data_IF_314898932634
#
_entry.id   IF_314898932634
#
_cell.length_a   1.000
_cell.length_b   1.000
_cell.length_c   1.000
_cell.angle_alpha   90.00
_cell.angle_beta   90.00
_cell.angle_gamma   90.00
#
_symmetry.space_group_name_H-M   'P 1'
#
loop_
_entity.id
_entity.type
_entity.pdbx_description
1 polymer ?
#
# COMPACT_ATOMS: atom_id res chain seq x y z
N UNK A 1 -47.97 1.53 -10.09
CA UNK A 1 -46.74 1.28 -9.65
C UNK A 1 -45.27 0.50 -10.73
N UNK A 2 -45.70 0.15 -11.23
CA UNK A 2 -44.95 -1.29 -11.99
C UNK A 2 -44.04 -0.48 -12.96
N UNK A 3 -44.86 0.64 -14.24
CA UNK A 3 -44.32 1.16 -15.06
C UNK A 3 -43.56 1.96 -14.85
N UNK A 4 -43.07 2.89 -13.42
CA UNK A 4 -42.10 3.78 -13.09
C UNK A 4 -41.03 3.30 -12.79
N UNK A 5 -40.90 1.12 -12.51
CA UNK A 5 -39.62 0.74 -12.10
C UNK A 5 -38.86 0.39 -13.78
N UNK A 6 -40.05 0.01 -14.47
CA UNK A 6 -39.08 -0.41 -15.97
C UNK A 6 -38.64 0.90 -16.45
N UNK A 7 -38.90 1.99 -16.98
CA UNK A 7 -38.81 3.30 -17.75
C UNK A 7 -37.91 3.79 -16.75
N UNK A 8 -37.52 3.39 -15.61
CA UNK A 8 -35.96 3.90 -14.76
C UNK A 8 -34.70 2.55 -14.82
N UNK A 9 -35.43 1.54 -14.80
CA UNK A 9 -34.10 0.61 -15.36
C UNK A 9 -33.78 0.86 -17.05
N UNK A 10 -34.29 0.88 -17.74
CA UNK A 10 -34.24 1.59 -18.97
C UNK A 10 -33.62 3.29 -19.41
N UNK A 11 -33.89 3.97 -18.32
CA UNK A 11 -32.39 5.08 -18.30
C UNK A 11 -31.48 4.90 -17.62
N UNK A 12 -31.61 3.82 -16.54
CA UNK A 12 -29.88 3.84 -16.03
C UNK A 12 -29.11 2.81 -17.41
N UNK A 13 -29.55 1.90 -17.98
CA UNK A 13 -28.83 0.87 -18.44
C UNK A 13 -28.16 2.18 -19.86
N UNK A 14 -28.79 2.78 -20.32
CA UNK A 14 -28.49 4.26 -21.13
C UNK A 14 -27.15 4.97 -20.47
N UNK A 15 -27.44 5.48 -19.22
CA UNK A 15 -27.02 5.93 -18.71
C UNK A 15 -25.15 5.24 -18.19
N UNK A 16 -25.62 3.98 -18.10
CA UNK A 16 -24.37 2.94 -17.84
C UNK A 16 -23.78 2.81 -19.59
N UNK A 17 -24.37 2.29 -20.42
CA UNK A 17 -24.20 2.31 -22.11
C UNK A 17 -23.29 3.31 -22.32
N UNK A 18 -23.64 4.67 -22.50
CA UNK A 18 -23.29 5.82 -22.63
C UNK A 18 -21.45 6.01 -21.58
N UNK A 19 -21.77 6.28 -20.41
CA UNK A 19 -20.23 6.03 -19.64
C UNK A 19 -19.28 5.13 -19.97
N UNK A 20 -19.59 3.77 -20.56
CA UNK A 20 -18.96 2.64 -20.86
C UNK A 20 -18.39 3.08 -22.19
N UNK A 21 -19.36 3.53 -22.93
CA UNK A 21 -18.99 4.03 -24.01
C UNK A 21 -17.72 5.04 -24.49
N UNK A 22 -17.58 6.20 -23.49
CA UNK A 22 -17.39 7.06 -23.08
C UNK A 22 -15.58 6.33 -22.52
N UNK A 23 -15.64 5.50 -21.92
CA UNK A 23 -14.03 4.83 -21.09
C UNK A 23 -13.39 4.55 -21.80
N UNK A 24 -14.38 3.82 -22.56
CA UNK A 24 -13.07 2.94 -23.95
C UNK A 24 -12.75 3.60 -25.20
N UNK A 25 -13.64 5.21 -25.59
CA UNK A 25 -13.06 5.65 -26.26
C UNK A 25 -11.79 6.64 -25.58
N UNK A 26 -12.41 7.43 -24.44
CA UNK A 26 -10.74 7.54 -23.55
C UNK A 26 -9.59 6.88 -23.44
N UNK A 27 -10.24 5.47 -23.34
CA UNK A 27 -9.20 4.52 -23.23
C UNK A 27 -8.49 4.09 -24.52
N UNK A 28 -8.53 4.02 -25.40
CA UNK A 28 -8.19 3.79 -26.56
C UNK A 28 -7.26 5.05 -27.21
N UNK A 29 -7.72 6.21 -27.11
CA UNK A 29 -7.55 7.97 -27.37
C UNK A 29 -5.59 7.37 -25.84
N UNK A 30 -5.62 7.29 -24.82
CA UNK A 30 -4.88 6.85 -24.47
C UNK A 30 -3.79 5.83 -24.89
N UNK A 31 -4.31 5.07 -25.03
CA UNK A 31 -3.59 3.50 -25.75
C UNK A 31 -2.80 4.03 -26.76
N UNK A 32 -3.03 4.98 -27.36
CA UNK A 32 -2.22 6.11 -28.77
C UNK A 32 -1.13 6.44 -28.18
N UNK A 33 -1.71 7.72 -27.08
CA UNK A 33 -0.42 8.18 -26.40
C UNK A 33 1.01 7.05 -26.15
N UNK A 34 0.00 5.97 -25.17
CA UNK A 34 1.02 4.87 -24.61
C UNK A 34 2.03 4.56 -25.47
N UNK A 35 1.19 3.74 -27.14
CA UNK A 35 1.58 3.09 -28.13
C UNK A 35 2.76 3.79 -28.54
N UNK A 36 2.46 5.37 -28.54
CA UNK A 36 3.34 6.27 -29.28
C UNK A 36 4.93 5.88 -28.43
N UNK A 37 4.45 6.31 -27.23
CA UNK A 37 5.27 6.50 -25.98
C UNK A 37 6.87 5.23 -26.10
N UNK A 38 6.05 3.64 -26.43
CA UNK A 38 6.60 2.49 -26.59
C UNK A 38 7.36 2.94 -28.01
N UNK A 39 6.83 3.42 -28.96
CA UNK A 39 7.59 2.87 -30.43
C UNK A 39 8.89 3.99 -29.71
N UNK A 40 8.35 5.14 -29.68
CA UNK A 40 9.56 6.32 -28.67
C UNK A 40 10.93 5.84 -28.39
N UNK A 41 10.37 5.08 -27.03
CA UNK A 41 11.38 4.34 -26.07
C UNK A 41 12.00 2.99 -26.81
N UNK A 42 11.54 2.52 -27.71
CA UNK A 42 12.11 0.90 -28.38
C UNK A 42 11.61 -0.39 -27.18
N UNK A 43 10.81 0.07 -26.43
CA UNK A 43 10.15 -0.73 -25.68
C UNK A 43 8.79 -0.86 -25.33
N UNK A 44 8.25 -1.98 -25.64
CA UNK A 44 6.84 -2.73 -25.75
C UNK A 44 6.11 -3.55 -24.70
N UNK A 45 7.14 -3.49 -23.62
CA UNK A 45 6.47 -4.27 -22.60
C UNK A 45 5.14 -3.73 -21.70
N UNK A 46 5.61 -2.34 -21.29
CA UNK A 46 4.83 -1.68 -20.30
C UNK A 46 3.33 -1.67 -21.24
N UNK A 47 2.99 -1.65 -22.40
CA UNK A 47 1.34 -1.59 -23.41
C UNK A 47 1.10 -3.05 -23.54
N UNK A 48 1.50 -4.01 -23.47
CA UNK A 48 0.87 -5.05 -22.72
C UNK A 48 0.00 -4.71 -21.11
N UNK A 49 1.43 -4.97 -20.33
CA UNK A 49 0.52 -4.61 -19.06
C UNK A 49 -0.81 -3.39 -18.69
N UNK A 50 -0.71 -2.45 -19.55
CA UNK A 50 -1.05 -1.44 -19.72
C UNK A 50 -2.81 -2.00 -20.37
N UNK A 51 -2.63 -2.96 -21.32
CA UNK A 51 -4.10 -3.20 -21.94
C UNK A 51 -4.75 -3.94 -20.71
N UNK A 52 -3.94 -4.83 -19.94
CA UNK A 52 -4.44 -6.03 -18.70
C UNK A 52 -5.06 -5.17 -18.16
N UNK A 53 -4.72 -3.69 -17.36
CA UNK A 53 -5.26 -2.47 -16.27
C UNK A 53 -6.22 -2.10 -17.18
N UNK A 54 -6.22 -1.68 -18.40
CA UNK A 54 -7.70 -0.75 -19.30
C UNK A 54 -8.68 -2.27 -19.14
N UNK A 55 -8.69 -3.30 -19.69
CA UNK A 55 -9.42 -4.13 -19.29
C UNK A 55 -10.21 -4.88 -17.71
N UNK A 56 -9.36 -4.31 -16.59
CA UNK A 56 -9.78 -4.47 -15.39
C UNK A 56 -10.56 -3.06 -14.77
N UNK A 57 -9.96 -2.25 -15.79
CA UNK A 57 -10.82 -0.91 -15.08
C UNK A 57 -12.39 -1.28 -15.79
N UNK A 58 -12.34 -1.34 -17.17
CA UNK A 58 -13.82 -1.77 -17.79
C UNK A 58 -14.15 -2.61 -16.53
N UNK A 59 -13.77 -3.57 -16.29
CA UNK A 59 -14.32 -5.15 -15.84
C UNK A 59 -15.16 -4.17 -14.78
N UNK A 60 -14.17 -3.63 -13.77
CA UNK A 60 -14.55 -2.60 -12.52
C UNK A 60 -15.64 -1.70 -12.84
N UNK A 61 -15.51 -1.14 -13.57
CA UNK A 61 -16.92 -0.47 -13.97
C UNK A 61 -17.94 -0.69 -13.76
N UNK A 62 -18.26 -2.17 -14.92
CA UNK A 62 -19.14 -2.62 -14.79
C UNK A 62 -19.44 -3.60 -13.46
N UNK A 63 -18.72 -3.72 -12.91
CA UNK A 63 -19.21 -4.46 -11.60
C UNK A 63 -19.87 -3.30 -10.65
N UNK A 64 -18.92 -2.29 -10.29
CA UNK A 64 -19.80 -1.48 -9.33
C UNK A 64 -21.02 -0.66 -10.09
N UNK A 65 -20.76 -0.65 -11.62
CA UNK A 65 -22.26 0.12 -11.74
C UNK A 65 -22.92 -1.21 -11.25
N UNK A 66 -23.25 -2.55 -11.38
CA UNK A 66 -23.92 -3.53 -11.11
C UNK A 66 -24.06 -3.10 -9.83
N UNK A 67 -23.41 -2.89 -8.93
CA UNK A 67 -23.71 -2.89 -7.27
C UNK A 67 -24.22 -1.71 -7.39
N UNK A 68 -24.16 -0.65 -7.36
CA UNK A 68 -24.57 0.17 -7.73
C UNK A 68 -26.13 0.42 -7.34
N UNK A 69 -26.36 -0.04 -8.88
CA UNK A 69 -28.22 -0.19 -9.43
C UNK A 69 -28.66 -1.54 -9.06
N UNK A 70 -27.88 -2.18 -8.17
CA UNK A 70 -28.30 -3.71 -7.92
C UNK A 70 -29.04 -3.52 -6.30
N UNK A 71 -29.19 -2.28 -5.74
CA UNK A 71 -29.53 -2.05 -4.19
C UNK A 71 -28.93 -2.53 -3.16
N UNK A 72 -27.57 -2.71 -3.41
CA UNK A 72 -26.78 -3.38 -2.54
C UNK A 72 -26.38 -1.97 -1.21
N UNK A 73 -26.28 -2.07 0.51
CA UNK A 73 -25.96 -1.38 1.09
C UNK A 73 -24.41 -0.97 0.82
N UNK A 74 -24.19 0.59 0.98
CA UNK A 74 -23.60 1.23 0.57
C UNK A 74 -22.00 1.47 1.18
N UNK A 75 -22.01 1.07 2.66
CA UNK A 75 -21.25 0.02 3.06
C UNK A 75 -20.17 -0.68 2.61
N UNK A 76 -20.87 -2.40 1.79
CA UNK A 76 -20.40 -3.19 1.37
C UNK A 76 -20.15 -2.65 -0.12
N UNK A 77 -20.68 -2.09 -0.74
CA UNK A 77 -19.85 -1.01 -1.88
C UNK A 77 -18.91 -0.73 -1.80
N UNK A 78 -18.60 -0.08 -0.54
CA UNK A 78 -17.29 1.02 -0.30
C UNK A 78 -16.65 -0.30 0.32
N UNK A 79 -16.73 -1.12 0.58
CA UNK A 79 -15.45 -2.44 0.85
C UNK A 79 -14.92 -2.92 -0.64
N UNK A 80 -15.93 -3.34 -1.08
CA UNK A 80 -15.66 -3.58 -2.23
C UNK A 80 -14.95 -2.46 -3.45
N UNK A 81 -15.00 -1.24 -3.14
CA UNK A 81 -14.88 -0.15 -3.81
C UNK A 81 -12.94 -0.35 -3.69
N UNK A 82 -13.13 -0.01 -1.82
CA UNK A 82 -11.85 0.40 -1.19
C UNK A 82 -10.70 -0.80 -1.44
N UNK A 83 -11.23 -2.24 -1.49
CA UNK A 83 -10.48 -3.71 -2.12
C UNK A 83 -10.07 -3.67 -3.45
N UNK A 84 -11.16 -3.06 -4.12
CA UNK A 84 -10.92 -3.10 -5.78
C UNK A 84 -9.65 -1.76 -6.05
N UNK A 85 -9.83 -1.03 -5.72
CA UNK A 85 -9.19 0.58 -5.87
C UNK A 85 -7.57 0.39 -5.32
N UNK A 86 -8.13 0.06 -3.72
CA UNK A 86 -6.66 0.01 -3.39
C UNK A 86 -6.08 -1.22 -3.88
N UNK A 87 -6.56 -2.02 -4.14
CA UNK A 87 -5.58 -3.58 -5.09
C UNK A 87 -4.71 -2.83 -5.84
N UNK A 88 -5.61 -2.21 -7.03
CA UNK A 88 -5.01 -1.50 -7.83
C UNK A 88 -4.11 -0.65 -8.15
N UNK A 89 -3.95 -0.03 -7.11
CA UNK A 89 -3.02 1.29 -6.59
C UNK A 89 -1.95 0.52 -5.75
N UNK A 90 -2.31 -0.90 -5.21
CA UNK A 90 -1.06 -1.57 -5.23
C UNK A 90 -0.24 -2.16 -6.22
N UNK A 91 -0.81 -2.70 -7.24
CA UNK A 91 -0.53 -3.15 -8.17
C UNK A 91 0.56 -2.30 -9.29
N UNK A 92 -0.63 -1.43 -8.92
CA UNK A 92 0.26 -0.05 -10.06
C UNK A 92 1.29 0.80 -9.70
N UNK A 93 1.62 1.10 -8.42
CA UNK A 93 2.59 1.98 -7.90
C UNK A 93 3.43 0.85 -7.70
N UNK A 94 4.53 0.80 -7.65
CA UNK A 94 5.51 -0.25 -7.31
C UNK A 94 5.78 0.22 -5.66
N UNK A 95 6.17 -0.48 -4.81
CA UNK A 95 6.81 -0.19 -3.07
C UNK A 95 7.57 0.74 -2.88
N UNK A 96 7.87 1.61 -2.17
CA UNK A 96 9.20 2.92 -2.43
C UNK A 96 8.95 3.57 -2.98
N UNK A 97 7.24 3.71 -3.86
CA UNK A 97 7.03 5.30 -4.73
C UNK A 97 7.35 6.49 -4.14
N UNK A 98 6.78 6.79 -2.72
CA UNK A 98 6.79 7.78 -1.89
C UNK A 98 7.99 7.86 -1.54
N UNK A 99 9.15 9.00 -1.73
CA UNK A 99 10.29 9.71 -1.04
C UNK A 99 10.13 9.17 0.31
N UNK A 100 9.55 9.06 1.34
CA UNK A 100 8.88 9.12 2.64
C UNK A 100 8.95 7.62 2.89
N UNK A 101 7.89 6.83 2.19
CA UNK A 101 7.63 5.07 1.97
C UNK A 101 8.54 4.37 3.03
N UNK A 102 9.92 4.50 2.08
CA UNK A 102 11.04 3.69 2.83
C UNK A 102 11.64 4.05 4.48
N UNK A 103 11.43 4.94 4.89
CA UNK A 103 11.52 5.54 6.29
C UNK A 103 10.30 4.91 7.13
N UNK A 104 9.03 4.93 6.73
CA UNK A 104 8.09 4.34 7.62
C UNK A 104 7.70 2.89 7.01
N UNK A 105 8.10 2.19 6.00
CA UNK A 105 8.55 0.69 5.51
C UNK A 105 9.79 0.48 6.51
N UNK A 106 10.86 0.87 7.18
CA UNK A 106 11.83 1.09 7.67
C UNK A 106 11.53 0.78 9.27
N UNK A 107 10.48 1.81 9.82
CA UNK A 107 9.93 1.46 11.11
C UNK A 107 8.94 0.35 11.27
N UNK A 108 8.39 0.08 10.34
CA UNK A 108 7.45 -1.06 10.50
C UNK A 108 8.24 -2.54 10.27
N UNK A 109 9.16 -2.63 9.67
CA UNK A 109 10.02 -3.72 9.53
C UNK A 109 10.96 -3.47 11.22
N UNK A 110 11.16 -2.59 11.87
CA UNK A 110 11.57 -3.07 13.19
C UNK A 110 10.83 -3.35 13.71
N UNK A 111 9.40 -2.80 14.28
CA UNK A 111 8.27 -3.83 14.60
C UNK A 111 8.21 -4.91 14.55
N UNK A 112 8.42 -5.54 12.77
CA UNK A 112 7.87 -7.13 12.80
C UNK A 112 9.58 -7.40 13.36
N UNK A 113 10.30 -7.05 13.27
CA UNK A 113 11.62 -7.64 14.06
C UNK A 113 11.31 -8.00 15.42
N UNK A 114 10.78 -6.48 16.49
CA UNK A 114 10.45 -6.91 17.79
C UNK A 114 9.42 -8.04 17.85
N UNK A 115 8.45 -8.45 16.76
CA UNK A 115 7.32 -9.40 17.17
C UNK A 115 8.07 -10.83 16.71
N UNK A 116 8.80 -10.64 16.19
CA UNK A 116 10.02 -11.97 15.58
C UNK A 116 10.84 -12.30 17.16
N UNK A 117 10.80 -11.49 17.75
CA UNK A 117 12.07 -11.76 18.93
C UNK A 117 12.82 -11.44 18.14
N UNK A 118 13.48 -11.02 16.80
CA UNK A 118 14.78 -10.39 16.32
C UNK A 118 15.78 -9.41 16.66
N UNK A 119 17.06 -9.67 16.51
CA UNK A 119 17.25 -8.22 16.82
C UNK A 119 16.61 -6.85 15.72
N UNK A 120 16.77 -5.87 16.48
CA UNK A 120 15.71 -5.30 15.49
C UNK A 120 16.65 -4.04 15.11
N UNK A 121 17.90 -3.08 15.90
CA UNK A 121 18.57 -2.18 15.50
C UNK A 121 20.49 -2.61 15.67
N UNK A 122 20.73 -1.89 14.70
CA UNK A 122 21.81 -2.07 14.26
C UNK A 122 23.02 -1.29 16.08
N UNK A 123 23.77 -0.96 16.34
CA UNK A 123 25.04 0.04 17.08
C UNK A 123 25.24 1.02 16.64
N UNK A 124 24.61 1.64 15.50
CA UNK A 124 24.19 3.11 15.06
C UNK A 124 23.16 3.43 15.29
N UNK A 125 22.10 2.70 15.69
CA UNK A 125 20.75 3.28 15.72
C UNK A 125 19.47 2.72 14.71
N UNK A 126 20.78 2.72 13.82
CA UNK A 126 19.84 2.12 12.25
C UNK A 126 19.17 0.70 12.07
N UNK A 127 18.04 0.87 11.40
CA UNK A 127 17.18 -0.67 11.57
C UNK A 127 17.97 -2.32 10.74
N UNK A 128 18.01 -3.23 11.24
CA UNK A 128 18.35 -4.27 10.68
C UNK A 128 17.54 -5.39 10.13
N UNK A 129 17.67 -5.39 8.96
CA UNK A 129 16.90 -6.25 7.66
C UNK A 129 17.50 -7.51 7.37
N UNK A 130 16.53 -8.35 7.02
CA UNK A 130 17.04 -9.54 6.60
C UNK A 130 18.28 -9.32 5.18
N UNK A 131 19.71 -10.08 5.41
CA UNK A 131 20.81 -9.72 3.82
C UNK A 131 20.08 -9.43 2.71
N UNK A 132 19.36 -10.17 2.34
CA UNK A 132 18.62 -10.37 1.23
C UNK A 132 17.11 -9.21 1.20
N UNK A 133 16.93 -7.96 2.09
CA UNK A 133 16.00 -7.65 1.84
C UNK A 133 16.76 -6.03 1.52
N UNK A 134 18.26 -6.16 1.20
CA UNK A 134 19.22 -4.98 0.94
C UNK A 134 18.61 -4.40 -0.80
N UNK A 135 18.53 -5.40 -1.11
CA UNK A 135 17.62 -5.08 -2.86
C UNK A 135 16.80 -4.03 -2.93
N UNK A 136 15.72 -3.62 -1.70
CA UNK A 136 14.70 -2.99 -1.93
C UNK A 136 15.38 -1.43 -1.37
N UNK A 137 16.49 -1.36 -0.85
CA UNK A 137 17.33 -0.13 -0.61
C UNK A 137 18.35 0.23 -1.73
N UNK A 138 18.76 -0.39 -2.38
CA UNK A 138 20.02 -0.43 -3.75
C UNK A 138 19.55 -1.88 -4.47
N UNK A 139 18.62 -0.91 -5.51
CA UNK A 139 18.36 -1.85 -6.48
C UNK A 139 18.95 -1.76 -7.66
N UNK A 140 19.84 -1.30 -7.78
CA UNK A 140 21.57 -1.05 -8.73
C UNK A 140 22.85 -2.02 -8.37
N UNK A 141 22.64 -2.07 -7.69
CA UNK A 141 24.13 -2.54 -6.43
C UNK A 141 25.09 -1.27 -6.45
N UNK A 142 24.67 -0.18 -6.20
CA UNK A 142 25.38 0.73 -6.55
C UNK A 142 26.40 1.30 -5.14
N UNK A 143 25.72 0.83 -3.65
CA UNK A 143 26.33 0.18 -2.54
C UNK A 143 27.19 -0.70 -3.04
N UNK A 144 28.51 -0.13 -2.12
CA UNK A 144 29.51 -1.07 -1.60
C UNK A 144 29.99 -1.67 -0.27
N UNK A 145 29.37 -2.84 -0.05
CA UNK A 145 28.93 -3.35 1.45
C UNK A 145 30.54 -3.80 2.07
N UNK A 146 30.29 -3.84 3.79
CA UNK A 146 31.50 -4.37 4.21
C UNK A 146 30.81 -5.00 4.99
N UNK A 147 31.50 -6.19 5.93
CA UNK A 147 31.07 -6.94 6.88
C UNK A 147 31.42 -6.88 8.15
N UNK A 148 30.00 -6.16 8.91
CA UNK A 148 30.16 -6.69 10.60
C UNK A 148 29.40 -7.14 11.37
N UNK A 149 30.58 -7.98 11.78
CA UNK A 149 29.67 -9.53 12.71
C UNK A 149 28.85 -10.34 10.97
N UNK A 150 27.72 -10.14 11.47
CA UNK A 150 26.90 -10.42 10.76
C UNK A 150 26.10 -9.93 9.66
N UNK A 151 26.32 -8.73 9.91
CA UNK A 151 25.63 -7.76 9.24
C UNK A 151 26.27 -6.95 8.05
N UNK A 152 25.77 -7.19 7.09
CA UNK A 152 26.01 -5.55 5.87
C UNK A 152 26.08 -4.52 6.20
N UNK A 153 26.71 -3.58 5.85
CA UNK A 153 27.15 -2.24 6.39
C UNK A 153 27.31 -1.76 4.91
N UNK A 154 26.49 -0.80 4.13
CA UNK A 154 26.71 -0.18 2.85
C UNK A 154 27.92 1.26 3.30
N UNK A 155 28.85 0.95 2.45
CA UNK A 155 29.81 2.05 2.58
C UNK A 155 29.63 3.25 1.56
N UNK A 156 28.75 4.19 2.82
CA UNK A 156 28.40 5.49 1.83
C UNK A 156 30.05 6.42 1.06
N UNK A 157 29.97 6.21 -0.18
CA UNK A 157 30.63 7.30 -1.00
C UNK A 157 29.67 8.31 -1.53
N UNK A 158 30.73 10.04 -1.43
CA UNK A 158 29.85 10.98 -0.40
C UNK A 158 29.06 11.37 -1.57
N UNK A 159 29.03 10.64 -3.06
CA UNK A 159 28.27 11.90 -4.00
C UNK A 159 27.10 11.22 -4.38
N UNK A 160 25.98 10.16 -4.04
CA UNK A 160 25.15 9.37 -4.74
C UNK A 160 24.68 8.51 -3.67
N UNK A 161 23.44 8.78 -3.26
CA UNK A 161 22.11 7.94 -3.02
C UNK A 161 21.88 6.91 -3.72
N UNK A 162 21.78 5.39 -3.26
CA UNK A 162 21.47 4.20 -4.15
C UNK A 162 19.78 4.67 -4.70
N UNK A 163 19.84 4.13 -5.52
CA UNK A 163 18.45 4.31 -6.21
C UNK A 163 17.53 3.10 -5.34
N UNK A 164 16.19 3.57 -4.93
CA UNK A 164 15.35 2.60 -3.64
C UNK A 164 14.58 2.18 -5.32
N UNK A 165 13.81 1.36 -5.21
CA UNK A 165 12.62 0.68 -6.02
C UNK A 165 11.87 1.35 -7.03
N UNK A 166 10.80 1.68 -6.07
CA UNK A 166 9.80 2.82 -6.22
C UNK A 166 10.10 4.29 -6.41
N UNK A 167 11.59 4.94 -6.27
CA UNK A 167 11.69 5.90 -6.67
C UNK A 167 11.71 6.48 -7.98
N UNK A 168 11.93 5.80 -8.39
CA UNK A 168 11.82 6.33 -10.48
C UNK A 168 11.04 5.28 -11.11
N UNK A 169 10.03 5.76 -11.18
CA UNK A 169 8.48 5.13 -11.95
C UNK A 169 8.74 4.90 -13.43
N UNK A 170 10.02 4.18 -13.88
CA UNK A 170 10.42 3.69 -15.40
C UNK A 170 10.04 2.30 -15.18
N UNK A 171 10.48 1.85 -16.61
CA UNK A 171 9.97 0.79 -17.50
C UNK A 171 11.18 -0.53 -16.66
N UNK A 172 12.20 0.04 -16.42
CA UNK A 172 13.48 -0.78 -15.50
C UNK A 172 12.90 -1.60 -14.10
N UNK A 173 11.99 -0.61 -13.59
CA UNK A 173 11.51 -1.02 -12.07
C UNK A 173 10.61 -2.05 -12.30
N UNK A 174 9.56 -1.74 -13.38
CA UNK A 174 8.64 -2.89 -13.44
C UNK A 174 9.41 -4.37 -14.18
N UNK A 175 9.86 -4.18 -14.76
CA UNK A 175 10.88 -5.59 -15.39
C UNK A 175 11.56 -6.04 -14.53
N UNK A 176 12.36 -5.46 -13.52
CA UNK A 176 12.54 -5.83 -12.17
C UNK A 176 11.93 -6.64 -11.14
N UNK A 177 10.70 -6.04 -10.93
CA UNK A 177 9.92 -6.52 -10.34
C UNK A 177 9.34 -7.78 -10.81
N UNK A 178 9.24 -7.86 -12.03
CA UNK A 178 8.74 -9.01 -12.76
C UNK A 178 9.28 -9.89 -12.67
N UNK A 179 10.60 -9.92 -12.90
CA UNK A 179 12.05 -10.76 -13.11
C UNK A 179 11.95 -11.37 -11.43
N UNK A 180 12.17 -10.54 -10.48
CA UNK A 180 12.53 -11.04 -8.90
C UNK A 180 11.34 -11.72 -8.84
N UNK A 181 10.00 -11.16 -8.99
CA UNK A 181 8.73 -11.83 -7.80
C UNK A 181 8.79 -11.83 -6.80
N UNK A 182 7.69 -12.72 -6.53
CA UNK A 182 7.41 -12.41 -4.80
C UNK A 182 8.12 -13.93 -3.78
N UNK A 183 8.48 -14.47 -4.72
CA UNK A 183 9.59 -15.38 -4.01
C UNK A 183 10.98 -15.73 -4.23
N UNK A 184 11.37 -15.33 -5.57
CA UNK A 184 12.78 -15.35 -5.57
C UNK A 184 13.80 -14.23 -4.94
N UNK A 185 14.88 -15.03 -4.52
CA UNK A 185 15.33 -13.76 -3.19
C UNK A 185 16.32 -13.56 -4.01
N UNK A 186 17.05 -12.18 -4.11
CA UNK A 186 17.97 -11.51 -4.28
C UNK A 186 19.02 -12.03 -4.07
N UNK A 187 20.33 -11.99 -4.82
CA UNK A 187 21.61 -12.63 -4.82
C UNK A 187 22.03 -11.22 -3.38
N UNK A 188 22.46 -11.94 -2.28
CA UNK A 188 23.20 -11.06 -1.05
C UNK A 188 23.98 -10.53 -1.91
N UNK A 189 24.95 -9.16 -1.73
CA UNK A 189 25.88 -8.78 -2.28
C UNK A 189 27.42 -9.34 -1.91
N UNK A 190 28.04 -10.36 -2.41
CA UNK A 190 29.54 -10.59 -1.83
C UNK A 190 30.54 -9.62 -1.48
N UNK A 191 30.92 -9.87 0.13
CA UNK A 191 31.78 -9.43 0.45
C UNK A 191 33.18 -10.24 0.45
N UNK A 192 33.70 -9.98 -0.64
CA UNK A 192 35.53 -10.34 -0.60
C UNK A 192 35.91 -10.79 0.62
N UNK A 193 36.51 -12.30 1.05
CA UNK A 193 37.15 -13.11 1.91
C UNK A 193 36.17 -13.46 2.94
N UNK A 194 34.79 -13.28 3.36
CA UNK A 194 33.90 -13.07 4.37
C UNK A 194 33.57 -14.60 4.51
N UNK A 195 34.55 -15.35 5.71
CA UNK A 195 34.50 -17.17 5.38
C UNK A 195 32.23 -17.05 6.24
N UNK A 196 31.80 -16.06 6.38
CA UNK A 196 30.11 -15.84 7.29
C UNK A 196 29.68 -15.71 6.32
N UNK A 197 28.41 -16.32 5.70
CA UNK A 197 26.84 -15.81 5.26
C UNK A 197 26.52 -14.49 5.79
N UNK A 198 26.49 -13.43 5.33
CA UNK A 198 25.98 -12.53 6.39
C UNK A 198 23.87 -12.50 6.48
N UNK A 199 23.41 -12.97 7.40
CA UNK A 199 22.02 -12.78 8.11
C UNK A 199 21.53 -11.48 7.45
N UNK A 200 21.92 -10.04 8.10
CA UNK A 200 21.12 -9.20 8.27
C UNK A 200 22.12 -7.73 7.43
N UNK A 201 21.41 -6.78 6.64
CA UNK A 201 21.72 -5.95 6.15
C UNK A 201 21.37 -4.68 7.06
N UNK A 202 21.85 -3.81 7.40
CA UNK A 202 21.71 -2.13 8.10
C UNK A 202 20.90 -1.35 6.61
N UNK A 203 19.95 -1.18 6.91
CA UNK A 203 19.22 -0.14 6.46
C UNK A 203 20.09 1.02 6.33
N UNK A 204 19.94 1.83 5.00
CA UNK A 204 20.67 3.28 4.87
C UNK A 204 19.52 4.16 5.53
N UNK A 205 18.55 4.04 5.68
CA UNK A 205 17.53 4.65 6.13
C UNK A 205 17.09 4.88 7.30
N UNK A 206 16.91 6.03 8.62
CA UNK A 206 16.80 6.11 9.49
C UNK A 206 15.13 5.55 9.98
N UNK A 207 14.68 4.94 10.97
CA UNK A 207 13.27 4.58 10.99
C UNK A 207 12.72 6.45 11.49
N UNK A 208 11.08 6.15 11.38
CA UNK A 208 10.18 7.53 11.71
C UNK A 208 10.29 6.82 13.19
N UNK A 209 10.32 7.60 14.20
CA UNK A 209 10.03 7.67 15.50
C UNK A 209 8.48 8.66 15.57
N UNK A 210 7.13 7.89 15.25
CA UNK A 210 5.82 8.26 15.62
C UNK A 210 5.80 7.44 16.08
N UNK A 211 4.27 7.60 16.45
CA UNK A 211 2.73 6.87 16.91
C UNK A 211 3.08 5.56 16.50
N UNK A 212 3.52 4.37 16.95
CA UNK A 212 3.88 3.20 16.55
C UNK A 212 2.58 2.34 16.47
N UNK A 213 1.39 2.29 17.19
CA UNK A 213 0.37 1.92 16.47
C UNK A 213 0.22 1.83 15.28
N UNK A 214 0.41 3.07 14.30
CA UNK A 214 0.20 3.45 12.93
C UNK A 214 0.76 2.28 11.88
N UNK A 215 2.00 1.54 12.67
CA UNK A 215 2.97 0.77 11.65
C UNK A 215 2.24 -0.66 12.02
N UNK A 216 1.75 -0.62 13.25
CA UNK A 216 0.75 -2.61 13.33
C UNK A 216 0.61 -3.06 12.34
N UNK A 217 -0.29 -2.72 11.35
CA UNK A 217 -1.07 -3.74 10.23
C UNK A 217 0.10 -4.03 8.97
N UNK A 218 0.99 -2.83 9.22
CA UNK A 218 2.25 -2.88 7.90
C UNK A 218 3.21 -4.19 8.78
N UNK A 219 3.53 -4.47 9.74
CA UNK A 219 4.73 -4.83 10.69
C UNK A 219 3.76 -6.51 10.74
N UNK A 220 2.22 -6.75 10.77
CA UNK A 220 2.09 -7.83 10.94
C UNK A 220 1.86 -8.67 8.98
N UNK A 221 1.49 -7.65 8.00
CA UNK A 221 1.70 -7.93 7.03
C UNK A 221 3.79 -8.57 6.74
N UNK A 222 4.36 -7.34 7.25
CA UNK A 222 5.92 -7.95 6.83
C UNK A 222 6.18 -9.17 7.96
N UNK A 223 5.61 -9.59 8.80
CA UNK A 223 5.85 -10.81 9.83
C UNK A 223 5.35 -11.89 8.92
N UNK A 224 4.57 -11.87 9.03
CA UNK A 224 3.94 -12.85 7.65
C UNK A 224 4.54 -13.36 6.69
N UNK A 225 5.26 -12.39 5.71
CA UNK A 225 5.71 -12.77 4.35
C UNK A 225 7.41 -13.49 5.29
N UNK A 226 7.79 -13.01 6.08
CA UNK A 226 8.83 -13.57 6.45
C UNK A 226 9.09 -14.96 7.16
N UNK A 227 7.73 -15.27 7.75
CA UNK A 227 7.23 -16.58 8.26
C UNK A 227 6.85 -17.49 7.14
N UNK A 228 6.42 -16.78 5.86
CA UNK A 228 6.12 -17.79 4.87
C UNK A 228 7.11 -17.70 3.75
N UNK A 229 8.33 -17.18 4.14
CA UNK A 229 9.53 -17.25 3.24
C UNK A 229 9.65 -16.48 1.80
N UNK A 230 8.70 -15.36 2.00
CA UNK A 230 8.49 -14.54 0.94
C UNK A 230 9.93 -13.89 0.92
N UNK A 231 10.46 -12.88 -0.43
CA UNK A 231 11.41 -11.93 -0.78
C UNK A 231 10.75 -10.80 -0.47
N UNK A 232 11.98 -9.76 -0.84
CA UNK A 232 12.06 -8.17 -0.15
C UNK A 232 10.97 -7.58 -1.11
N UNK A 233 10.30 -8.16 -2.44
CA UNK A 233 8.90 -7.60 -2.72
C UNK A 233 7.89 -8.02 -2.25
N UNK A 234 7.67 -9.41 -2.18
CA UNK A 234 6.75 -10.20 -1.30
C UNK A 234 6.67 -9.82 0.19
N UNK A 235 6.86 -9.54 0.73
CA UNK A 235 7.05 -8.84 1.87
C UNK A 235 6.84 -7.13 1.74
N UNK A 236 7.25 -6.41 1.40
CA UNK A 236 6.65 -5.03 0.78
C UNK A 236 4.98 -5.18 0.12
N UNK A 237 4.74 -5.75 -0.52
CA UNK A 237 3.58 -5.87 -1.33
C UNK A 237 2.54 -6.51 0.39
N UNK A 238 2.79 -7.71 0.74
CA UNK A 238 2.10 -7.68 2.07
C UNK A 238 1.71 -6.96 3.11
N UNK A 239 3.01 -6.08 3.59
CA UNK A 239 2.89 -4.65 4.72
C UNK A 239 2.11 -3.89 3.99
N UNK A 240 1.73 -3.97 2.51
CA UNK A 240 0.54 -2.64 1.61
C UNK A 240 -0.47 -3.23 1.95
N UNK A 241 -0.57 -4.40 1.85
CA UNK A 241 -1.89 -5.16 2.11
C UNK A 241 -2.81 -5.09 3.38
N UNK A 242 -1.82 -5.85 3.74
CA UNK A 242 -2.15 -5.48 5.52
C UNK A 242 -2.48 -3.88 5.80
N UNK A 243 -1.91 -2.65 5.38
CA UNK A 243 -2.24 -2.08 5.51
C UNK A 243 -3.37 -1.35 4.87
N UNK A 244 -3.86 -1.82 3.87
CA UNK A 244 -5.24 -1.58 2.80
C UNK A 244 -6.18 -2.24 3.47
N UNK A 245 -6.59 -3.19 4.16
CA UNK A 245 -7.45 -4.39 4.60
C UNK A 245 -7.49 -3.99 6.46
N UNK A 246 -6.82 -3.03 7.07
CA UNK A 246 -6.67 -2.22 8.35
C UNK A 246 -7.47 -1.25 7.81
N UNK A 247 -7.12 -0.33 7.00
CA UNK A 247 -7.70 1.07 6.87
C UNK A 247 -9.32 0.91 6.10
N UNK A 248 -9.68 -0.18 4.79
CA UNK A 248 -10.75 -0.89 4.49
C UNK A 248 -11.50 -1.39 6.15
N UNK A 249 -11.32 -1.79 6.77
CA UNK A 249 -11.71 -2.50 7.85
C UNK A 249 -12.37 -1.62 9.26
N UNK A 250 -11.48 -0.81 9.22
CA UNK A 250 -11.84 0.67 10.55
C UNK A 250 -13.06 1.35 10.22
N UNK A 251 -12.74 1.71 8.24
CA UNK A 251 -13.69 2.57 7.88
C UNK A 251 -14.82 2.16 8.16
N UNK A 252 -15.03 0.52 7.65
CA UNK A 252 -15.99 -0.16 7.74
C UNK A 252 -17.33 -0.64 9.12
N UNK A 253 -16.46 -0.40 10.00
CA UNK A 253 -16.58 -0.71 10.97
C UNK A 253 -17.32 1.00 11.73
N UNK A 254 -16.27 1.44 11.39
CA UNK A 254 -16.90 2.94 12.04
C UNK A 254 -17.91 3.85 11.24
N UNK A 255 -18.15 3.18 10.65
CA UNK A 255 -19.53 3.70 9.79
C UNK A 255 -20.69 2.64 10.23
N UNK A 256 -20.55 1.54 10.66
CA UNK A 256 -21.39 0.63 11.34
C UNK A 256 -21.83 0.94 12.86
N UNK A 257 -21.08 1.71 13.60
CA UNK A 257 -21.43 2.68 14.80
C UNK A 257 -22.19 3.97 14.56
N UNK A 258 -23.96 3.65 14.30
CA UNK A 258 -24.09 5.29 14.52
C UNK A 258 -24.23 5.18 15.81
N UNK A 259 -23.61 4.51 16.44
CA UNK A 259 -23.88 4.32 18.41
C UNK A 259 -23.29 5.18 18.78
N UNK A 260 -21.79 5.58 18.81
CA UNK A 260 -20.79 6.42 19.68
C UNK A 260 -21.25 8.22 19.41
N UNK A 261 -21.86 8.83 18.34
CA UNK A 261 -22.33 10.11 17.95
C UNK A 261 -23.57 10.52 18.54
N UNK A 262 -24.54 9.52 18.59
CA UNK A 262 -25.76 9.64 19.13
C UNK A 262 -25.58 9.57 20.91
N UNK A 263 -24.81 9.04 21.08
CA UNK A 263 -25.17 8.97 22.96
C UNK A 263 -24.13 9.95 23.43
N UNK A 264 -23.25 10.90 22.50
CA UNK A 264 -22.61 11.68 22.95
C UNK A 264 -23.82 13.10 22.90
N UNK A 265 -24.78 13.15 22.07
CA UNK A 265 -25.99 14.00 21.61
C UNK A 265 -27.05 14.14 23.32
N UNK A 266 -27.33 12.89 23.08
CA UNK A 266 -28.03 12.87 24.80
C UNK A 266 -27.07 13.46 25.77
N UNK A 267 -25.66 13.20 25.90
CA UNK A 267 -25.40 14.21 27.37
C UNK A 267 -25.26 16.20 26.60
N UNK A 268 -25.47 16.74 25.96
CA UNK A 268 -25.85 18.19 25.83
C UNK A 268 -27.36 18.51 25.94
N UNK A 269 -28.46 16.94 26.41
CA UNK A 269 -29.44 17.59 26.01
C UNK A 269 -30.01 17.32 27.59
N UNK A 270 -29.62 17.09 28.75
CA UNK A 270 -29.67 16.93 30.05
C UNK A 270 -29.43 17.63 31.12
N UNK A 271 -29.34 19.16 30.51
CA UNK A 271 -28.33 19.96 31.58
C UNK A 271 -29.53 21.48 31.33
N UNK A 272 -30.97 21.16 31.38
CA UNK A 272 -31.80 22.10 31.70
C UNK A 272 -32.95 21.78 32.27
N UNK A 273 -33.48 22.41 33.49
CA UNK A 273 -34.06 22.29 34.33
C UNK A 273 -33.92 20.92 35.44
N UNK A 274 -33.26 21.57 36.70
CA UNK A 274 -32.97 20.82 38.01
C UNK A 274 -33.72 22.03 38.88
N UNK A 275 -35.13 21.57 39.33
CA UNK A 275 -35.72 22.89 40.16
C UNK A 275 -35.04 22.68 41.44
N UNK A 276 -34.23 21.91 42.29
CA UNK A 276 -33.75 21.85 43.36
C UNK A 276 -32.91 22.70 43.54
N UNK A 277 -32.10 23.58 43.14
CA UNK A 277 -30.96 24.53 43.28
C UNK A 277 -31.25 25.92 43.63
N UNK A 278 -32.48 26.37 43.86
CA UNK A 278 -33.19 27.55 44.42
C UNK A 278 -33.42 27.93 45.76
N UNK A 279 -32.83 27.07 46.52
CA UNK A 279 -33.26 27.21 48.20
C UNK A 279 -31.72 27.90 48.63
N UNK A 280 -30.67 27.96 48.38
CA UNK A 280 -30.18 28.88 49.27
C UNK A 280 -29.21 30.23 48.63
N UNK A 281 -30.15 31.47 48.74
CA UNK A 281 -29.84 32.77 48.59
C UNK A 281 -30.69 33.95 49.46
N UNK A 282 -30.97 33.29 50.68
CA UNK A 282 -31.31 34.38 51.28
C UNK A 282 -31.38 34.49 52.90
N UNK A 283 -30.10 34.67 53.61
CA UNK A 283 -30.00 34.92 54.90
C UNK A 283 -28.52 35.09 55.66
#
# INVERSE_FOLDING_TARGET
MKTNSLKNLGKQNKVTVAGLLLLVFLGVKHYMDTRAGAIGSGDSWLTGQYMVLFVVCLLGALLFGYLLYGGWKLEHVFVAAGLFFGGLFLCVLPPLSAPDEVSHYISAYQLSSHIMGKPANYKTGHVLVRAEDWFLEDVNGEYQYELDGDALVAVHQEETDATVLGQTLTEDTYKKIHELGLFHHAAVPGVEGADQTPVYAVSTYPPVVTTPLAYVPQAVGITLARLLGMNSLGLAYLGRLFNLFFYVGITFFGDETPAFWERGAVWRGASAHDPAFDRFHVL
#
